data_IF_032690420897
#
_entry.id   IF_032690420897
#
_cell.length_a   1.000
_cell.length_b   1.000
_cell.length_c   1.000
_cell.angle_alpha   90.00
_cell.angle_beta   90.00
_cell.angle_gamma   90.00
#
_symmetry.space_group_name_H-M   'P 1'
#
loop_
_entity.id
_entity.type
_entity.pdbx_description
1 polymer ?
#
# COMPACT_ATOMS: atom_id res chain seq x y z
N UNK A 1 -1.63 -29.99 -23.48
CA UNK A 1 0.00 -29.33 -22.62
C UNK A 1 -1.05 -29.09 -21.39
N UNK A 2 -0.14 -30.38 -20.25
CA UNK A 2 -0.86 -30.19 -18.87
C UNK A 2 -1.28 -28.49 -18.25
N UNK A 3 -2.13 -28.56 -18.02
CA UNK A 3 -2.55 -27.08 -17.24
C UNK A 3 -1.58 -26.76 -16.46
N UNK A 4 -0.34 -27.58 -15.46
CA UNK A 4 0.13 -27.48 -14.62
C UNK A 4 1.56 -26.63 -14.64
N UNK A 5 1.59 -27.12 -15.90
CA UNK A 5 2.53 -26.52 -16.62
C UNK A 5 2.66 -25.31 -17.52
N UNK A 6 1.38 -25.17 -17.63
CA UNK A 6 1.11 -23.59 -18.37
C UNK A 6 1.23 -23.05 -17.35
N UNK A 7 0.63 -23.23 -16.02
CA UNK A 7 0.25 -22.45 -15.01
C UNK A 7 1.87 -21.96 -14.00
N UNK A 8 2.59 -22.66 -14.00
CA UNK A 8 3.75 -23.00 -13.50
C UNK A 8 4.87 -21.69 -14.32
N UNK A 9 4.57 -22.47 -15.73
CA UNK A 9 5.79 -20.75 -16.58
C UNK A 9 4.82 -19.63 -17.25
N UNK A 10 3.59 -19.40 -16.91
CA UNK A 10 3.55 -17.98 -16.18
C UNK A 10 3.64 -17.88 -15.34
N UNK A 11 3.49 -18.31 -14.12
CA UNK A 11 4.04 -17.89 -12.44
C UNK A 11 5.74 -17.72 -12.66
N UNK A 12 6.49 -18.63 -13.67
CA UNK A 12 8.04 -18.23 -13.64
C UNK A 12 8.12 -17.06 -14.62
N UNK A 13 7.05 -16.42 -15.25
CA UNK A 13 7.33 -15.19 -16.17
C UNK A 13 6.97 -13.95 -15.27
N UNK A 14 6.14 -14.39 -14.18
CA UNK A 14 5.76 -13.14 -13.95
C UNK A 14 6.47 -12.58 -12.86
N UNK A 15 7.72 -13.66 -11.78
CA UNK A 15 8.41 -13.64 -11.21
C UNK A 15 9.66 -12.94 -11.78
N UNK A 16 9.52 -13.22 -13.50
CA UNK A 16 10.99 -12.74 -13.93
C UNK A 16 10.58 -11.18 -13.86
N UNK A 17 9.17 -10.73 -14.31
CA UNK A 17 8.94 -9.47 -14.64
C UNK A 17 9.29 -8.74 -13.53
N UNK A 18 9.01 -9.48 -12.38
CA UNK A 18 9.18 -8.39 -11.07
C UNK A 18 10.73 -8.27 -10.96
N UNK A 19 11.64 -9.04 -11.34
CA UNK A 19 12.47 -9.32 -10.78
C UNK A 19 13.76 -8.38 -11.79
N UNK A 20 12.85 -8.32 -13.04
CA UNK A 20 13.21 -7.11 -13.74
C UNK A 20 12.82 -5.59 -13.21
N UNK A 21 12.48 -5.42 -12.14
CA UNK A 21 11.56 -4.25 -12.00
C UNK A 21 10.90 -3.52 -12.59
N UNK A 22 9.67 -4.39 -13.64
CA UNK A 22 8.59 -3.76 -13.94
C UNK A 22 7.31 -3.32 -13.04
N UNK A 23 6.64 -2.53 -13.30
CA UNK A 23 5.71 -1.88 -12.60
C UNK A 23 4.87 -3.21 -12.60
N UNK A 24 3.89 -3.81 -11.00
CA UNK A 24 2.43 -4.61 -11.18
C UNK A 24 1.60 -4.73 -12.24
N UNK A 25 1.26 -3.71 -12.61
CA UNK A 25 0.33 -3.48 -13.96
C UNK A 25 0.88 -4.07 -15.01
N UNK A 26 2.02 -4.12 -15.35
CA UNK A 26 2.94 -4.33 -16.96
C UNK A 26 3.27 -5.70 -16.75
N UNK A 27 3.60 -6.28 -15.70
CA UNK A 27 3.69 -7.19 -15.02
C UNK A 27 2.72 -8.41 -15.55
N UNK A 28 1.63 -7.67 -14.82
CA UNK A 28 0.50 -8.75 -14.75
C UNK A 28 -0.70 -8.75 -15.97
N UNK A 29 -0.20 -7.51 -16.48
CA UNK A 29 -1.06 -7.76 -17.89
C UNK A 29 -0.56 -7.99 -19.09
N UNK A 30 0.92 -7.92 -18.96
CA UNK A 30 1.95 -8.00 -19.89
C UNK A 30 1.53 -9.55 -19.99
N UNK A 31 2.02 -10.38 -18.86
CA UNK A 31 2.00 -12.01 -18.73
C UNK A 31 0.69 -12.36 -19.27
N UNK A 32 -0.55 -11.93 -19.11
CA UNK A 32 -1.59 -12.28 -19.29
C UNK A 32 -1.67 -12.57 -20.90
N UNK A 33 -1.21 -11.10 -21.17
CA UNK A 33 -1.57 -10.90 -23.12
C UNK A 33 -0.80 -11.55 -23.46
N UNK A 34 0.81 -11.68 -23.20
CA UNK A 34 1.33 -13.08 -24.02
C UNK A 34 1.01 -14.22 -23.81
N UNK A 35 0.75 -14.47 -22.76
CA UNK A 35 -0.02 -16.18 -22.86
C UNK A 35 -1.28 -16.14 -23.38
N UNK A 36 -2.13 -14.96 -23.19
CA UNK A 36 -3.48 -14.87 -24.06
C UNK A 36 -3.21 -15.09 -25.70
N UNK A 37 -2.48 -14.84 -26.26
CA UNK A 37 -2.10 -14.55 -27.62
C UNK A 37 -1.51 -16.04 -28.07
N UNK A 38 -0.77 -16.88 -27.35
CA UNK A 38 0.25 -18.05 -27.68
C UNK A 38 -0.90 -19.13 -27.62
N UNK A 39 -2.46 -18.81 -26.75
CA UNK A 39 -3.11 -20.33 -26.32
C UNK A 39 -3.90 -19.56 -26.92
N UNK A 40 -4.55 -18.56 -26.84
CA UNK A 40 -6.26 -18.24 -27.68
C UNK A 40 -6.12 -17.32 -28.54
N UNK A 41 -5.26 -17.11 -29.15
CA UNK A 41 -4.96 -16.40 -30.44
C UNK A 41 -5.21 -14.59 -30.82
N UNK A 42 -5.78 -14.47 -31.28
CA UNK A 42 -6.13 -12.99 -31.44
C UNK A 42 -7.46 -12.43 -30.56
N UNK A 43 -8.20 -13.48 -30.50
CA UNK A 43 -9.28 -13.06 -30.02
C UNK A 43 -9.01 -12.74 -28.06
N UNK A 44 -7.47 -13.27 -27.76
CA UNK A 44 -7.36 -12.59 -26.46
C UNK A 44 -7.25 -11.14 -26.30
N UNK A 45 -6.89 -10.66 -27.06
CA UNK A 45 -7.13 -8.52 -27.09
C UNK A 45 -8.19 -8.29 -26.38
N UNK A 46 -9.43 -9.37 -27.34
CA UNK A 46 -10.59 -8.50 -27.17
C UNK A 46 -11.36 -9.10 -25.45
N UNK A 47 -10.70 -10.38 -25.48
CA UNK A 47 -11.08 -11.00 -24.02
C UNK A 47 -10.48 -9.81 -22.75
N UNK A 48 -9.51 -9.71 -23.19
CA UNK A 48 -8.24 -8.64 -22.07
C UNK A 48 -8.87 -6.96 -22.02
N UNK A 49 -9.25 -6.61 -23.68
CA UNK A 49 -10.48 -5.11 -23.28
C UNK A 49 -11.43 -5.49 -22.62
N UNK A 50 -12.42 -6.23 -22.87
CA UNK A 50 -13.39 -6.71 -21.98
C UNK A 50 -13.41 -6.42 -20.27
N UNK A 51 -12.27 -6.87 -19.85
CA UNK A 51 -12.15 -7.76 -18.38
C UNK A 51 -11.51 -5.96 -17.94
N UNK A 52 -10.66 -5.37 -19.10
CA UNK A 52 -9.99 -4.10 -18.58
C UNK A 52 -11.43 -3.08 -18.31
N UNK A 53 -12.41 -3.08 -19.29
CA UNK A 53 -13.60 -2.04 -19.13
C UNK A 53 -14.23 -2.23 -18.09
N UNK A 54 -14.39 -3.70 -17.88
CA UNK A 54 -15.28 -4.17 -16.68
C UNK A 54 -14.58 -3.76 -15.56
N UNK A 55 -13.27 -4.03 -14.89
CA UNK A 55 -12.73 -3.54 -14.11
C UNK A 55 -12.41 -1.65 -14.10
N UNK A 56 -12.67 -0.99 -15.27
CA UNK A 56 -12.34 0.31 -15.01
C UNK A 56 -13.87 0.84 -14.60
N UNK A 57 -15.10 0.08 -14.80
CA UNK A 57 -16.38 0.09 -14.59
C UNK A 57 -16.66 -0.09 -13.04
N UNK A 58 -15.60 -0.53 -12.24
CA UNK A 58 -16.04 -1.52 -10.89
C UNK A 58 -16.09 0.01 -9.94
N UNK A 59 -16.68 -0.51 -8.70
CA UNK A 59 -17.54 0.44 -7.55
C UNK A 59 -16.02 0.64 -6.82
N UNK A 60 -14.74 -0.49 -6.99
CA UNK A 60 -14.13 -0.24 -6.26
C UNK A 60 -13.01 0.24 -6.88
N UNK A 61 -12.73 0.59 -8.24
CA UNK A 61 -12.07 1.64 -8.65
C UNK A 61 -12.49 3.21 -8.58
N UNK A 62 -14.03 3.42 -8.26
CA UNK A 62 -14.70 4.87 -7.80
C UNK A 62 -14.23 5.02 -6.14
N UNK A 63 -14.57 4.38 -5.68
CA UNK A 63 -13.99 3.84 -4.34
C UNK A 63 -12.70 4.96 -4.17
N UNK A 64 -11.76 4.01 -4.92
CA UNK A 64 -10.38 4.46 -4.26
C UNK A 64 -9.66 6.26 -4.15
N UNK A 65 -10.45 7.10 -5.28
CA UNK A 65 -10.49 8.03 -5.22
C UNK A 65 -11.40 8.89 -4.49
N UNK A 66 -12.05 8.41 -3.76
CA UNK A 66 -13.38 9.25 -2.84
C UNK A 66 -12.44 8.59 -1.81
N UNK A 67 -11.90 7.72 -1.16
CA UNK A 67 -11.29 7.35 -0.17
C UNK A 67 -9.76 8.27 0.09
N UNK A 68 -9.14 8.23 -0.92
CA UNK A 68 -8.17 9.36 -1.16
C UNK A 68 -8.64 10.96 -0.81
N UNK A 69 -9.98 11.45 -1.15
CA UNK A 69 -10.30 12.78 -1.20
C UNK A 69 -10.60 12.86 0.53
N UNK A 70 -10.96 11.60 1.19
CA UNK A 70 -12.14 12.00 2.70
C UNK A 70 -10.56 11.91 3.13
N UNK A 71 -9.48 11.04 3.15
CA UNK A 71 -8.28 10.93 3.43
C UNK A 71 -7.86 12.75 3.44
N UNK A 72 -7.64 13.33 2.52
CA UNK A 72 -6.98 14.53 2.01
C UNK A 72 -7.96 15.68 3.17
N UNK A 73 -9.25 15.78 3.27
CA UNK A 73 -10.12 16.60 3.69
C UNK A 73 -10.11 16.50 5.45
N UNK A 74 -9.77 15.06 5.68
CA UNK A 74 -9.36 15.03 7.18
C UNK A 74 -7.82 15.69 7.48
N UNK A 75 -7.31 15.40 6.78
CA UNK A 75 -5.82 16.09 6.84
C UNK A 75 -5.97 17.50 7.35
N UNK A 76 -6.64 18.05 5.83
CA UNK A 76 -6.59 19.57 5.93
C UNK A 76 -7.64 20.21 6.77
N UNK A 77 -8.44 19.75 7.42
CA UNK A 77 -9.60 20.08 8.41
C UNK A 77 -8.63 20.37 10.00
N UNK A 78 -7.45 19.85 9.94
CA UNK A 78 -7.33 20.15 11.62
C UNK A 78 -7.74 18.70 12.56
N UNK A 79 -8.79 17.85 12.25
CA UNK A 79 -9.55 17.18 12.57
C UNK A 79 -8.33 15.74 13.33
N UNK A 80 -7.45 16.12 12.46
CA UNK A 80 -6.12 14.95 12.78
C UNK A 80 -5.54 15.29 13.99
N UNK A 81 -5.23 16.92 13.88
CA UNK A 81 -4.36 17.29 15.51
C UNK A 81 -5.03 17.48 16.16
N UNK A 82 -6.53 17.34 16.36
CA UNK A 82 -7.33 17.32 17.88
C UNK A 82 -7.54 16.00 18.32
N UNK A 83 -7.62 15.34 17.21
CA UNK A 83 -7.45 13.66 17.44
C UNK A 83 -5.82 13.31 18.35
N UNK A 84 -5.00 13.56 17.82
CA UNK A 84 -3.34 13.40 18.20
C UNK A 84 -3.65 14.14 19.63
N UNK A 85 -3.84 15.49 19.93
CA UNK A 85 -3.93 15.83 21.22
C UNK A 85 -5.12 15.39 22.24
N UNK A 86 -6.36 14.89 21.96
CA UNK A 86 -6.98 13.93 22.93
C UNK A 86 -6.20 12.76 23.35
N UNK A 87 -5.63 12.07 22.02
CA UNK A 87 -4.74 10.96 22.36
C UNK A 87 -3.48 11.09 23.48
N UNK A 88 -2.93 11.93 22.96
CA UNK A 88 -1.70 12.81 23.71
C UNK A 88 -2.04 13.34 25.26
N UNK A 89 -3.09 13.43 25.79
CA UNK A 89 -3.92 14.16 26.64
C UNK A 89 -4.03 12.30 27.48
N UNK A 90 -4.53 11.44 26.72
CA UNK A 90 -5.21 10.09 27.19
C UNK A 90 -3.86 9.40 27.82
N UNK A 91 -2.68 9.47 27.05
CA UNK A 91 -1.52 8.58 27.02
C UNK A 91 -0.51 8.92 27.98
N UNK A 92 -0.71 10.82 27.98
CA UNK A 92 0.30 11.22 29.00
C UNK A 92 1.10 10.73 29.96
N UNK A 93 0.04 10.07 30.74
CA UNK A 93 0.46 9.91 32.09
C UNK A 93 1.43 8.40 32.01
N UNK A 94 2.13 7.72 31.05
CA UNK A 94 2.12 6.58 30.68
C UNK A 94 3.48 6.49 29.83
N UNK A 95 4.53 6.01 30.96
CA UNK A 95 5.72 5.30 30.21
C UNK A 95 5.76 4.70 28.93
N UNK A 96 6.02 5.49 28.10
CA UNK A 96 5.79 4.89 26.66
C UNK A 96 4.77 5.10 25.71
N UNK A 97 4.09 6.09 26.21
CA UNK A 97 2.56 6.54 26.14
C UNK A 97 2.75 7.64 24.37
N UNK A 98 3.45 7.72 23.97
CA UNK A 98 3.97 8.59 23.21
C UNK A 98 4.07 7.22 21.94
N UNK A 99 4.69 6.71 21.60
CA UNK A 99 4.78 5.26 20.84
C UNK A 99 3.23 4.73 20.30
N UNK A 100 2.73 4.38 21.55
CA UNK A 100 1.38 3.85 21.09
C UNK A 100 0.76 4.90 20.85
N UNK A 101 0.15 6.07 21.43
CA UNK A 101 -0.60 6.70 20.87
C UNK A 101 -0.08 7.25 19.24
N UNK A 102 1.20 7.22 19.02
CA UNK A 102 1.40 7.38 17.27
C UNK A 102 0.76 5.62 16.77
N UNK A 103 0.54 5.04 17.35
CA UNK A 103 0.39 3.84 16.34
C UNK A 103 -1.30 3.88 16.54
N UNK A 104 -1.59 4.41 17.22
CA UNK A 104 -3.11 4.05 17.78
C UNK A 104 -4.09 5.24 16.73
N UNK A 105 -3.24 6.33 16.86
CA UNK A 105 -3.46 7.44 15.54
C UNK A 105 -3.69 6.85 14.53
N UNK A 106 -2.50 6.46 14.01
CA UNK A 106 -2.39 5.57 12.64
C UNK A 106 -3.36 4.95 12.07
N UNK A 107 -3.53 4.17 13.11
CA UNK A 107 -4.16 3.05 13.01
C UNK A 107 -5.71 3.23 12.63
N UNK A 108 -6.33 4.63 13.79
CA UNK A 108 -7.49 5.10 13.44
C UNK A 108 -7.85 5.91 11.75
N UNK A 109 -6.71 6.19 11.90
CA UNK A 109 -6.44 7.33 10.29
C UNK A 109 -6.66 6.04 9.22
N UNK A 110 -5.38 4.91 9.34
CA UNK A 110 -5.72 4.01 8.64
C UNK A 110 -6.92 3.22 8.27
N UNK A 111 -7.68 2.78 8.97
CA UNK A 111 -9.12 2.56 9.23
C UNK A 111 -10.17 3.44 8.51
N UNK A 112 -9.98 5.16 8.76
CA UNK A 112 -10.80 5.58 7.64
C UNK A 112 -10.39 5.52 6.03
N UNK A 113 -8.86 6.05 6.08
CA UNK A 113 -8.46 6.43 4.49
C UNK A 113 -8.64 5.01 3.84
N UNK A 114 -8.25 3.50 4.09
CA UNK A 114 -7.61 2.29 3.47
C UNK A 114 -6.40 2.85 2.95
N UNK A 115 -5.41 3.72 2.62
CA UNK A 115 -4.56 4.03 1.99
C UNK A 115 -3.15 4.14 2.80
N UNK A 116 -2.96 2.89 3.39
CA UNK A 116 -1.80 3.11 4.68
C UNK A 116 -0.66 2.49 4.41
N UNK A 117 0.01 2.05 3.19
CA UNK A 117 0.90 1.54 2.86
C UNK A 117 1.79 2.70 2.45
N UNK A 118 1.67 3.56 1.89
CA UNK A 118 2.81 4.57 1.36
C UNK A 118 2.84 5.53 2.23
N UNK A 119 1.55 5.72 2.90
CA UNK A 119 2.06 6.80 4.31
C UNK A 119 2.71 6.55 5.14
N UNK A 120 2.49 5.06 5.60
CA UNK A 120 3.25 4.79 6.85
C UNK A 120 4.91 4.49 6.76
N UNK A 121 5.30 4.32 5.34
CA UNK A 121 6.92 4.93 5.20
C UNK A 121 7.65 5.88 4.92
N UNK A 122 6.68 6.47 4.38
CA UNK A 122 6.84 8.01 4.93
C UNK A 122 6.71 8.35 5.98
N UNK A 123 5.94 8.24 6.95
CA UNK A 123 5.84 8.75 8.20
C UNK A 123 6.81 7.75 8.99
N UNK A 124 7.32 6.76 8.69
CA UNK A 124 8.48 6.29 9.45
C UNK A 124 10.05 6.72 9.40
N UNK A 125 10.28 7.26 8.15
CA UNK A 125 11.50 8.18 7.77
C UNK A 125 11.27 9.69 8.65
N UNK A 126 10.00 9.73 8.63
CA UNK A 126 9.59 11.03 9.30
C UNK A 126 9.67 10.81 10.48
N UNK A 127 9.24 10.05 11.14
CA UNK A 127 9.41 9.60 12.79
C UNK A 127 10.47 9.32 13.45
N UNK A 128 11.45 8.78 12.68
CA UNK A 128 12.72 8.21 13.31
C UNK A 128 13.63 9.25 14.13
N UNK A 129 13.89 10.67 13.11
CA UNK A 129 14.09 12.02 13.57
C UNK A 129 13.46 12.26 14.86
N UNK A 130 12.54 12.26 14.90
CA UNK A 130 11.73 12.86 15.69
C UNK A 130 11.73 12.32 17.27
N UNK A 131 11.47 10.74 17.07
CA UNK A 131 11.71 9.83 18.14
C UNK A 131 13.35 10.05 18.72
N UNK A 132 14.28 10.25 17.94
CA UNK A 132 15.60 10.31 18.07
C UNK A 132 16.16 11.85 18.86
N UNK A 133 15.30 12.76 18.69
CA UNK A 133 15.01 14.16 19.01
C UNK A 133 14.97 14.24 20.22
N UNK A 134 13.85 13.39 20.89
CA UNK A 134 13.17 12.94 21.76
C UNK A 134 13.97 12.55 22.99
N UNK A 135 15.04 11.30 22.78
CA UNK A 135 15.91 10.69 23.57
C UNK A 135 15.43 9.49 24.14
N UNK A 136 14.36 8.95 22.63
CA UNK A 136 13.62 7.42 23.04
C UNK A 136 14.85 6.03 22.57
N UNK A 137 15.58 6.05 23.16
CA UNK A 137 16.88 4.80 23.04
C UNK A 137 16.28 4.07 21.71
N UNK A 138 17.19 4.32 21.01
CA UNK A 138 16.93 3.29 19.97
C UNK A 138 17.77 2.22 20.16
N UNK A 139 17.07 0.51 20.35
CA UNK A 139 17.76 -0.23 20.72
C UNK A 139 18.82 -1.05 19.86
N UNK A 140 18.63 -0.20 18.37
CA UNK A 140 20.13 -0.71 17.25
C UNK A 140 20.91 0.62 16.76
N UNK A 141 21.60 0.87 17.28
CA UNK A 141 22.76 1.91 16.68
C UNK A 141 23.69 1.83 17.45
N UNK A 142 24.01 0.44 17.36
CA UNK A 142 25.85 -0.48 18.01
C UNK A 142 25.99 -0.79 16.84
N UNK A 143 25.57 -1.43 15.63
CA UNK A 143 26.02 -2.38 14.96
C UNK A 143 26.32 -1.96 13.62
N UNK A 144 27.36 -1.15 13.32
CA UNK A 144 28.45 -0.93 12.24
C UNK A 144 29.05 0.12 12.49
N UNK A 145 30.76 0.05 12.75
CA UNK A 145 30.87 1.68 11.70
C UNK A 145 31.07 2.42 10.36
#
# INVERSE_FOLDING_TARGET
MNLGLIAALSFGILLLSFVAGLPLCFGLGGVAMVMGLIFYGPGSMFLATQGAYGTMLSFVLMAIPLFIFMGSLLSESGIADDLYSAMYQWMGPIKGGLAIGTVLICTVMAAMCGVVAAGVVTMGIIAIPSMQKRNYRTVEYQAHH
#
